data_IF_625379978832
#
_entry.id   IF_625379978832
#
_cell.length_a   1.000
_cell.length_b   1.000
_cell.length_c   1.000
_cell.angle_alpha   90.00
_cell.angle_beta   90.00
_cell.angle_gamma   90.00
#
_symmetry.space_group_name_H-M   'P 1'
#
loop_
_entity.id
_entity.type
_entity.pdbx_description
1 polymer ?
#
# COMPACT_ATOMS: atom_id res chain seq x y z
N UNK A 1 -7.98 -26.70 -8.58
CA UNK A 1 -7.96 -25.42 -7.80
C UNK A 1 -9.27 -24.84 -7.74
N UNK A 2 -9.23 -24.48 -6.05
CA UNK A 2 -10.97 -24.25 -5.80
C UNK A 2 -11.45 -22.52 -6.61
N UNK A 3 -12.39 -22.66 -6.72
CA UNK A 3 -13.02 -21.49 -7.20
C UNK A 3 -12.55 -20.04 -6.53
N UNK A 4 -12.56 -20.30 -4.94
CA UNK A 4 -12.00 -19.13 -4.08
C UNK A 4 -10.44 -19.06 -4.36
N UNK A 5 -9.61 -20.04 -4.59
CA UNK A 5 -8.31 -19.81 -4.74
C UNK A 5 -8.29 -19.11 -5.96
N UNK A 6 -8.56 -19.21 -7.43
CA UNK A 6 -8.69 -18.97 -8.83
C UNK A 6 -8.86 -17.46 -8.18
N UNK A 7 -10.14 -16.95 -7.34
CA UNK A 7 -10.29 -15.42 -7.37
C UNK A 7 -9.61 -14.75 -6.20
N UNK A 8 -8.84 -15.23 -5.66
CA UNK A 8 -7.78 -14.58 -5.03
C UNK A 8 -6.56 -14.16 -5.55
N UNK A 9 -6.21 -15.03 -6.18
CA UNK A 9 -4.60 -15.49 -7.38
C UNK A 9 -5.45 -14.07 -8.30
N UNK A 10 -6.48 -13.88 -9.31
CA UNK A 10 -6.59 -12.97 -9.65
C UNK A 10 -7.05 -11.52 -9.05
N UNK A 11 -7.90 -11.35 -7.93
CA UNK A 11 -7.14 -10.11 -7.27
C UNK A 11 -6.04 -9.63 -6.75
N UNK A 12 -4.91 -10.53 -6.44
CA UNK A 12 -3.95 -10.31 -6.39
C UNK A 12 -3.06 -9.82 -7.98
N UNK A 13 -3.37 -10.41 -8.99
CA UNK A 13 -2.88 -10.11 -9.95
C UNK A 13 -3.12 -8.70 -10.40
N UNK A 14 -4.67 -8.18 -10.19
CA UNK A 14 -5.01 -7.35 -10.46
C UNK A 14 -4.52 -6.09 -9.48
N UNK A 15 -4.34 -6.23 -8.63
CA UNK A 15 -3.73 -5.42 -7.56
C UNK A 15 -2.09 -5.10 -7.86
N UNK A 16 -0.94 -5.94 -8.36
CA UNK A 16 0.08 -6.17 -8.97
C UNK A 16 -0.11 -5.26 -10.08
N UNK A 17 -0.93 -5.56 -10.87
CA UNK A 17 -1.09 -5.09 -12.44
C UNK A 17 -1.60 -3.29 -12.35
N UNK A 18 -2.31 -3.00 -11.05
CA UNK A 18 -2.78 -2.01 -10.94
C UNK A 18 -1.77 -0.60 -10.13
N UNK A 19 -0.74 -1.46 -9.05
CA UNK A 19 0.18 -0.55 -8.93
C UNK A 19 1.36 -0.14 -9.29
N UNK A 20 1.98 -1.83 -10.43
CA UNK A 20 2.92 -1.12 -11.74
C UNK A 20 2.54 -0.21 -12.13
N UNK A 21 1.43 -0.24 -12.81
CA UNK A 21 1.20 0.74 -14.50
C UNK A 21 0.91 2.08 -13.14
N UNK A 22 0.14 1.93 -12.21
CA UNK A 22 0.08 3.35 -11.77
C UNK A 22 1.65 3.97 -11.48
N UNK A 23 2.58 3.21 -10.51
CA UNK A 23 3.94 3.71 -10.24
C UNK A 23 4.49 4.41 -11.53
N UNK A 24 4.32 3.27 -12.73
CA UNK A 24 5.16 3.93 -14.31
C UNK A 24 4.48 4.92 -14.27
N UNK A 25 3.16 5.10 -14.86
CA UNK A 25 2.75 6.27 -15.47
C UNK A 25 2.63 7.77 -14.46
N UNK A 26 2.82 7.29 -13.14
CA UNK A 26 2.82 8.36 -12.17
C UNK A 26 4.28 8.75 -11.84
N UNK A 27 5.40 7.81 -12.28
CA UNK A 27 6.93 7.87 -11.85
C UNK A 27 7.40 9.55 -11.75
N UNK A 28 6.70 10.12 -12.96
CA UNK A 28 7.13 11.76 -13.05
C UNK A 28 5.96 12.69 -12.02
N UNK A 29 5.13 12.28 -11.33
CA UNK A 29 4.99 13.37 -10.32
C UNK A 29 5.59 12.70 -8.58
N UNK A 30 5.59 13.85 -7.97
CA UNK A 30 6.28 13.56 -6.92
C UNK A 30 5.70 13.37 -5.41
N UNK A 31 6.09 12.05 -5.18
CA UNK A 31 5.42 11.02 -3.98
C UNK A 31 3.39 10.68 -4.53
N UNK A 32 3.52 11.05 -5.83
CA UNK A 32 1.81 10.43 -5.87
C UNK A 32 2.24 8.81 -6.56
N UNK A 33 1.83 8.24 -5.84
CA UNK A 33 1.90 6.96 -5.99
C UNK A 33 0.04 5.55 -5.59
N UNK A 34 0.83 4.41 -6.10
CA UNK A 34 -0.49 3.39 -6.35
C UNK A 34 -0.15 2.35 -5.19
N UNK A 35 1.39 1.95 -4.71
CA UNK A 35 1.96 1.43 -4.11
C UNK A 35 1.00 1.27 -2.95
N UNK A 36 0.96 2.54 -1.68
CA UNK A 36 0.47 2.72 -0.29
C UNK A 36 -1.10 1.79 -0.75
N UNK A 37 -2.29 2.24 -1.44
CA UNK A 37 -3.57 1.44 -2.03
C UNK A 37 -3.19 0.53 -1.67
N UNK A 38 -2.47 -0.22 -2.79
CA UNK A 38 -2.25 -2.01 -3.15
C UNK A 38 -1.87 -2.70 -1.77
N UNK A 39 -1.13 -1.85 -1.42
CA UNK A 39 -0.39 -2.58 0.21
C UNK A 39 -1.28 -2.62 1.28
N UNK A 40 -2.51 -1.63 1.40
CA UNK A 40 -3.78 -1.77 2.51
C UNK A 40 -4.30 -2.92 1.97
N UNK A 41 -4.82 -2.62 0.88
CA UNK A 41 -5.98 -3.38 -0.09
C UNK A 41 -5.35 -4.93 0.48
N UNK A 42 -3.76 -5.55 -0.08
CA UNK A 42 -3.90 -6.82 -0.06
C UNK A 42 -3.51 -7.01 1.47
N UNK A 43 -3.22 -6.59 2.29
CA UNK A 43 -3.33 -6.74 4.02
C UNK A 43 -5.19 -6.72 4.77
N UNK A 44 -6.11 -6.26 3.96
CA UNK A 44 -6.98 -5.93 4.28
C UNK A 44 -8.02 -7.05 3.77
N UNK A 45 -7.95 -7.69 2.27
CA UNK A 45 -8.64 -8.67 1.64
C UNK A 45 -8.08 -9.45 1.79
N UNK A 46 -6.80 -10.29 1.47
CA UNK A 46 -6.30 -11.28 0.94
C UNK A 46 -5.65 -12.05 2.52
N UNK A 47 -4.91 -11.00 3.10
CA UNK A 47 -4.65 -11.32 4.87
C UNK A 47 -2.79 -10.91 4.42
N UNK A 48 -2.14 -11.80 5.86
CA UNK A 48 -0.95 -10.85 5.92
C UNK A 48 0.06 -11.40 5.53
N UNK A 49 0.23 -12.88 4.24
CA UNK A 49 1.16 -13.25 3.55
C UNK A 49 1.15 -12.33 2.68
N UNK A 50 -0.26 -11.56 1.61
CA UNK A 50 -0.48 -11.24 1.01
C UNK A 50 0.11 -9.65 1.14
N UNK A 51 -0.40 -9.19 2.56
CA UNK A 51 -0.18 -7.98 2.94
C UNK A 51 1.93 -7.74 2.27
N UNK A 52 2.48 -8.77 2.67
CA UNK A 52 3.68 -8.73 2.25
C UNK A 52 4.42 -8.37 1.19
N UNK A 53 3.56 -9.82 0.34
CA UNK A 53 4.44 -10.37 -1.30
C UNK A 53 3.53 -9.26 -1.69
N UNK A 54 2.46 -8.92 -1.78
CA UNK A 54 2.11 -7.80 -3.00
C UNK A 54 2.69 -6.57 -3.33
N UNK A 55 2.86 -5.65 -2.04
CA UNK A 55 3.53 -5.10 -2.65
C UNK A 55 5.20 -5.35 -2.51
N UNK A 56 6.01 -5.95 -2.32
CA UNK A 56 7.19 -6.32 -2.36
C UNK A 56 7.16 -6.83 -3.91
N UNK A 57 6.84 -7.72 -4.31
CA UNK A 57 6.44 -8.28 -5.87
C UNK A 57 6.34 -6.33 -6.70
N UNK A 58 5.53 -6.27 -6.23
CA UNK A 58 5.11 -5.01 -7.46
C UNK A 58 5.90 -4.18 -7.15
N UNK A 59 6.97 -3.64 -6.47
CA UNK A 59 8.16 -2.69 -6.57
C UNK A 59 9.50 -3.28 -7.07
N UNK A 60 9.22 -4.54 -6.70
CA UNK A 60 10.48 -5.28 -7.31
C UNK A 60 10.52 -5.41 -8.66
N UNK A 61 9.50 -5.31 -9.66
CA UNK A 61 9.10 -6.01 -10.82
C UNK A 61 9.19 -4.18 -11.46
N UNK A 62 9.04 -3.00 -10.90
CA UNK A 62 8.87 -2.02 -11.32
C UNK A 62 10.06 -1.28 -11.13
N UNK A 63 10.81 -1.22 -10.14
CA UNK A 63 12.76 -1.36 -10.10
C UNK A 63 13.31 -1.91 -11.05
N UNK A 64 13.07 -2.69 -11.60
CA UNK A 64 13.50 -3.51 -12.72
C UNK A 64 13.54 -2.78 -14.16
N UNK A 65 12.59 -1.54 -14.22
CA UNK A 65 11.77 -1.15 -15.35
C UNK A 65 12.28 0.24 -15.01
N UNK A 66 12.30 0.94 -14.04
CA UNK A 66 12.59 2.29 -13.72
C UNK A 66 13.78 2.51 -12.65
N UNK A 67 14.07 1.89 -12.51
CA UNK A 67 15.21 1.68 -11.53
C UNK A 67 15.64 2.02 -9.93
N UNK A 68 16.03 1.42 -9.20
CA UNK A 68 16.04 2.03 -8.10
C UNK A 68 17.90 2.12 -7.29
N UNK A 69 17.85 2.75 -6.08
CA UNK A 69 19.25 2.95 -5.54
C UNK A 69 18.92 2.08 -3.90
N UNK A 70 20.41 2.43 -3.20
CA UNK A 70 20.17 1.90 -1.91
C UNK A 70 18.93 2.06 -0.94
N UNK A 71 18.47 3.39 -1.35
CA UNK A 71 17.16 3.79 -0.61
C UNK A 71 16.23 2.71 -0.14
N UNK A 72 16.00 1.28 -1.02
CA UNK A 72 15.23 0.52 -1.55
C UNK A 72 15.06 -0.23 -0.53
N UNK A 73 15.97 -0.26 0.48
CA UNK A 73 15.77 -0.98 2.09
C UNK A 73 14.90 -0.42 2.99
N UNK A 74 15.13 0.86 2.74
CA UNK A 74 13.74 2.02 3.46
C UNK A 74 12.72 1.79 2.80
N UNK A 75 12.10 1.78 1.67
CA UNK A 75 11.11 1.97 0.58
C UNK A 75 10.75 0.90 0.56
N UNK A 76 11.07 -0.02 0.55
CA UNK A 76 10.56 -1.78 -0.02
C UNK A 76 10.16 -2.61 2.11
N UNK A 77 10.82 -1.80 3.29
CA UNK A 77 10.43 -2.34 4.51
C UNK A 77 9.02 -1.59 4.45
N UNK A 78 9.00 -0.28 4.58
CA UNK A 78 7.94 0.44 4.60
C UNK A 78 6.39 -0.22 3.60
N UNK A 79 6.31 -0.43 2.84
CA UNK A 79 5.42 -0.77 1.95
C UNK A 79 5.00 -2.23 2.47
N UNK A 80 5.98 -3.29 2.89
CA UNK A 80 5.86 -3.98 3.91
C UNK A 80 5.20 -3.61 5.11
N UNK A 81 5.47 -3.05 5.50
CA UNK A 81 4.93 -2.41 6.65
C UNK A 81 3.56 -1.97 6.58
N UNK A 82 3.52 -0.97 5.37
CA UNK A 82 1.85 -0.60 5.66
C UNK A 82 1.15 -1.08 5.01
N UNK A 83 1.66 -2.67 4.26
CA UNK A 83 0.56 -3.65 3.96
C UNK A 83 0.00 -4.38 5.46
N UNK A 84 0.97 -4.19 6.61
CA UNK A 84 0.19 -4.78 7.71
C UNK A 84 -0.24 -3.82 8.22
N UNK A 85 -0.24 -2.52 8.20
CA UNK A 85 -1.32 -1.40 8.65
C UNK A 85 -2.89 -1.90 7.57
N UNK A 86 -2.97 -2.21 6.97
CA UNK A 86 -3.89 -2.65 5.80
C UNK A 86 -4.66 -4.21 6.76
N UNK A 87 -3.48 -5.30 7.35
CA UNK A 87 -4.12 -6.61 7.32
C UNK A 87 -4.91 -6.33 8.84
N UNK A 88 -4.13 -4.81 9.69
CA UNK A 88 -4.96 -4.53 10.61
C UNK A 88 -6.58 -4.36 10.81
N UNK A 89 -7.03 -3.98 9.58
CA UNK A 89 -8.19 -3.60 9.15
C UNK A 89 -9.34 -4.93 8.99
N UNK A 90 -8.18 -5.93 8.48
CA UNK A 90 -9.47 -7.32 8.00
C UNK A 90 -10.28 -7.83 8.99
N UNK A 91 -10.49 -7.32 9.70
CA UNK A 91 -11.66 -8.04 10.37
C UNK A 91 -13.18 -7.26 10.12
N UNK A 92 -13.13 -5.88 9.35
CA UNK A 92 -14.03 -5.02 8.89
C UNK A 92 -14.51 -4.93 7.33
N UNK A 93 -14.67 -6.39 7.37
CA UNK A 93 -15.38 -6.74 5.73
C UNK A 93 -16.67 -6.33 5.75
N UNK A 94 -17.10 -5.91 5.99
CA UNK A 94 -18.46 -5.25 5.67
C UNK A 94 -17.80 -3.86 4.73
N UNK A 95 -17.92 -3.73 3.81
CA UNK A 95 -17.84 -2.86 2.65
C UNK A 95 -19.14 -2.10 2.35
N UNK A 96 -18.74 -0.59 3.52
CA UNK A 96 -19.34 0.23 4.11
C UNK A 96 -18.59 1.67 4.03
N UNK A 97 -19.47 2.59 4.04
CA UNK A 97 -18.62 3.77 4.08
C UNK A 97 -17.79 3.88 5.42
N UNK A 98 -17.74 3.06 6.31
CA UNK A 98 -17.06 3.13 7.11
C UNK A 98 -15.61 2.43 7.00
N UNK A 99 -15.74 1.31 5.95
CA UNK A 99 -14.64 0.49 5.72
C UNK A 99 -13.55 1.85 5.13
N UNK A 100 -14.24 2.76 3.78
CA UNK A 100 -13.70 3.22 3.04
C UNK A 100 -13.13 4.38 4.06
N UNK A 101 -13.68 4.63 4.56
CA UNK A 101 -13.27 6.01 5.83
C UNK A 101 -12.04 5.71 6.77
N UNK A 102 -11.73 4.49 7.16
CA UNK A 102 -10.75 3.70 7.68
C UNK A 102 -9.64 3.48 6.72
N UNK A 103 -9.98 2.95 5.27
CA UNK A 103 -8.68 2.66 4.25
C UNK A 103 -8.27 4.20 4.59
N UNK A 104 -8.72 5.62 4.02
CA UNK A 104 -8.37 6.77 3.69
C UNK A 104 -7.41 7.19 5.34
N UNK A 105 -8.49 6.75 6.19
CA UNK A 105 -7.15 7.20 7.37
C UNK A 105 -6.00 6.63 7.55
N UNK A 106 -6.10 5.09 7.20
CA UNK A 106 -5.09 4.44 7.06
C UNK A 106 -3.95 4.96 5.78
N UNK A 107 -4.48 5.32 4.73
CA UNK A 107 -3.92 6.26 3.33
C UNK A 107 -2.76 7.15 4.31
N UNK A 108 -3.46 8.25 4.91
CA UNK A 108 -2.87 9.56 6.03
C UNK A 108 -1.80 8.86 6.81
N UNK A 109 -2.34 7.55 7.36
CA UNK A 109 -1.12 7.42 8.30
C UNK A 109 0.06 6.59 7.60
N UNK A 110 -0.41 6.23 6.29
CA UNK A 110 0.54 5.23 5.34
C UNK A 110 1.82 6.76 4.78
N UNK A 111 1.29 7.36 4.45
CA UNK A 111 2.04 8.62 4.08
C UNK A 111 2.93 9.38 5.14
N UNK A 112 2.12 9.83 6.25
CA UNK A 112 3.22 9.68 7.41
C UNK A 112 4.07 8.77 7.80
N UNK A 113 3.71 7.96 8.17
CA UNK A 113 4.64 6.84 8.27
C UNK A 113 5.76 6.60 7.30
N UNK A 114 5.36 6.83 6.03
CA UNK A 114 6.57 6.50 4.99
C UNK A 114 7.41 7.75 5.05
N UNK A 115 7.17 9.01 5.19
CA UNK A 115 7.42 10.09 5.34
C UNK A 115 8.79 10.36 6.16
N UNK A 116 8.05 9.78 7.05
CA UNK A 116 9.15 9.68 8.36
C UNK A 116 10.25 8.74 8.31
N UNK A 117 9.88 7.36 7.86
CA UNK A 117 10.59 6.46 7.88
C UNK A 117 11.71 6.45 6.80
N UNK A 118 11.28 6.91 5.50
CA UNK A 118 12.41 6.97 4.45
C UNK A 118 12.80 8.32 4.63
N UNK A 119 13.02 9.15 5.35
CA UNK A 119 13.43 10.16 5.43
C UNK A 119 15.07 10.13 6.25
N UNK A 120 14.37 9.61 7.43
CA UNK A 120 15.43 8.90 8.26
C UNK A 120 16.42 7.83 7.58
N UNK A 121 15.90 7.35 6.30
CA UNK A 121 16.61 6.51 5.72
C UNK A 121 17.59 7.65 4.63
N UNK A 122 17.25 8.35 4.13
CA UNK A 122 17.47 9.15 3.34
C UNK A 122 18.93 9.88 4.14
N UNK A 123 18.85 10.35 5.76
CA UNK A 123 19.53 11.02 6.39
C UNK A 123 21.00 10.20 6.43
N UNK A 124 20.55 9.14 7.00
CA UNK A 124 21.44 7.72 7.10
C UNK A 124 22.13 7.05 6.10
N UNK A 125 21.47 6.96 4.80
CA UNK A 125 22.23 6.23 3.74
C UNK A 125 23.61 7.61 2.84
N UNK A 126 23.03 8.49 2.76
CA UNK A 126 23.61 9.61 1.66
C UNK A 126 24.16 10.59 2.50
N UNK A 127 25.49 11.39 1.95
CA UNK A 127 26.34 11.96 2.11
C UNK A 127 25.10 13.56 2.11
N UNK A 128 24.14 14.06 1.97
CA UNK A 128 23.59 15.07 1.57
C UNK A 128 23.17 16.16 2.39
N UNK A 129 23.17 15.20 3.91
CA UNK A 129 22.94 16.10 5.34
C UNK A 129 23.76 15.86 6.32
N UNK A 130 24.36 16.29 7.32
CA UNK A 130 25.53 16.40 8.00
C UNK A 130 24.40 15.13 9.00
N UNK A 131 25.61 14.15 9.38
CA UNK A 131 24.93 12.80 10.23
C UNK A 131 24.60 13.51 11.79
N UNK A 132 23.85 14.81 12.15
CA UNK A 132 23.53 15.31 13.29
C UNK A 132 22.08 15.59 13.59
N UNK A 133 22.02 15.48 14.80
CA UNK A 133 19.92 15.97 15.08
C UNK A 133 20.16 17.21 13.92
N UNK A 134 20.58 18.16 13.86
CA UNK A 134 20.31 19.36 13.08
C UNK A 134 20.54 19.29 11.32
N UNK A 135 20.95 17.94 10.94
CA UNK A 135 21.50 17.61 9.78
C UNK A 135 19.74 16.83 9.35
N UNK A 136 19.45 15.72 10.56
CA UNK A 136 18.02 14.88 10.17
C UNK A 136 17.19 16.10 10.24
N UNK A 137 17.17 17.27 11.19
CA UNK A 137 15.62 18.14 11.14
C UNK A 137 15.59 18.65 9.71
N UNK A 138 17.25 19.31 9.20
CA UNK A 138 17.06 19.60 7.76
C UNK A 138 16.05 18.84 6.36
N UNK A 139 17.19 17.62 6.56
CA UNK A 139 16.12 16.25 6.06
C UNK A 139 14.82 16.30 5.93
N UNK A 140 14.44 16.17 7.04
CA UNK A 140 12.98 16.27 7.40
C UNK A 140 12.02 17.33 6.94
N UNK A 141 12.38 18.50 6.69
CA UNK A 141 12.20 20.38 6.47
C UNK A 141 12.22 20.45 5.14
N UNK A 142 13.39 19.61 4.33
CA UNK A 142 13.40 19.41 3.13
C UNK A 142 12.74 18.20 2.63
N UNK A 143 12.17 17.46 2.92
CA UNK A 143 11.00 15.92 2.47
C UNK A 143 9.26 16.84 2.68
N UNK A 144 8.98 17.41 3.11
CA UNK A 144 7.89 18.09 3.97
C UNK A 144 6.76 18.45 2.23
N UNK A 145 7.57 18.92 0.98
CA UNK A 145 6.21 18.98 0.05
C UNK A 145 5.97 17.83 -0.98
N UNK A 146 7.57 17.07 -0.36
CA UNK A 146 6.94 15.58 -0.93
C UNK A 146 5.92 14.78 0.00
N UNK A 147 5.81 14.96 1.00
CA UNK A 147 4.65 14.41 1.96
C UNK A 147 3.12 15.17 1.45
N UNK A 148 3.42 16.30 1.41
CA UNK A 148 1.65 17.59 0.86
C UNK A 148 1.62 16.43 -0.64
N UNK A 149 2.14 16.46 -1.53
CA UNK A 149 1.55 15.46 -2.66
C UNK A 149 1.67 14.00 -2.54
N UNK A 150 2.24 13.32 -1.43
CA UNK A 150 1.74 11.90 -1.15
C UNK A 150 0.25 11.84 -0.24
N UNK A 151 0.28 12.94 0.60
CA UNK A 151 -1.60 13.00 1.57
C UNK A 151 -2.47 13.41 0.38
N UNK A 152 -1.97 14.20 -0.55
CA UNK A 152 -2.91 14.75 -1.75
C UNK A 152 -3.76 13.42 -2.26
N UNK A 153 -2.46 12.93 -2.80
CA UNK A 153 -2.52 11.92 -3.23
C UNK A 153 -2.99 10.63 -2.78
N UNK A 154 -2.77 10.23 -1.70
CA UNK A 154 -3.54 9.02 -0.66
C UNK A 154 -5.13 9.85 -0.52
N UNK A 155 -5.67 11.09 -0.06
CA UNK A 155 -7.13 11.46 -0.38
C UNK A 155 -7.80 11.09 -1.19
N UNK A 156 -7.12 10.80 -2.21
CA UNK A 156 -8.12 10.77 -3.66
C UNK A 156 -7.33 9.00 -3.96
N UNK A 157 -6.53 8.71 -4.27
CA UNK A 157 -6.12 7.00 -4.91
C UNK A 157 -6.55 5.80 -3.57
N UNK A 158 -6.71 6.37 -2.29
CA UNK A 158 -6.62 5.06 -1.62
C UNK A 158 -8.47 5.14 -1.41
N UNK A 159 -9.33 6.31 -1.21
CA UNK A 159 -10.60 5.84 -1.26
C UNK A 159 -11.20 5.43 -2.42
N UNK A 160 -10.69 5.73 -3.61
CA UNK A 160 -11.33 5.55 -5.13
C UNK A 160 -10.72 4.30 -5.40
N UNK A 161 -9.63 4.28 -5.41
CA UNK A 161 -9.22 2.61 -5.69
C UNK A 161 -9.71 1.17 -4.89
N UNK A 162 -9.97 1.69 -3.52
CA UNK A 162 -10.64 0.93 -2.76
C UNK A 162 -12.32 0.89 -3.03
N UNK A 163 -12.74 1.83 -3.49
CA UNK A 163 -13.97 1.53 -3.95
C UNK A 163 -14.48 0.46 -4.73
N UNK A 164 -13.33 0.73 -5.72
CA UNK A 164 -13.52 -0.57 -6.71
C UNK A 164 -13.45 -1.90 -6.48
N UNK A 165 -11.90 -2.01 -6.60
CA UNK A 165 -11.73 -3.15 -5.60
C UNK A 165 -12.30 -4.03 -4.52
N UNK A 166 -13.01 -3.05 -3.46
CA UNK A 166 -14.07 -3.75 -2.76
C UNK A 166 -15.44 -4.35 -3.64
N UNK A 167 -16.04 -3.37 -4.32
CA UNK A 167 -17.07 -4.04 -5.31
C UNK A 167 -16.48 -5.20 -5.84
N UNK A 168 -15.28 -5.79 -6.32
CA UNK A 168 -15.01 -6.28 -7.35
C UNK A 168 -14.77 -7.67 -6.27
N UNK A 169 -14.33 -7.79 -4.76
CA UNK A 169 -14.14 -8.36 -4.45
C UNK A 169 -15.46 -8.88 -3.65
N UNK A 170 -16.47 -8.36 -3.27
CA UNK A 170 -17.87 -8.46 -2.99
C UNK A 170 -18.76 -9.20 -3.69
N UNK A 171 -18.20 -8.77 -5.18
CA UNK A 171 -19.12 -9.52 -6.63
C UNK A 171 -18.54 -10.98 -6.61
N UNK A 172 -17.43 -11.28 -6.40
CA UNK A 172 -16.73 -12.46 -6.96
C UNK A 172 -16.05 -14.09 -5.96
N UNK A 173 -15.80 -12.71 -4.61
CA UNK A 173 -15.00 -13.66 -3.12
C UNK A 173 -15.87 -13.63 -1.81
N UNK A 174 -16.59 -12.46 -1.70
CA UNK A 174 -17.74 -12.50 -0.73
C UNK A 174 -18.76 -13.83 -0.50
N UNK A 175 -19.58 -14.08 -1.36
CA UNK A 175 -20.30 -14.93 -1.41
C UNK A 175 -20.25 -16.26 -1.22
N UNK A 176 -18.90 -16.74 -1.67
CA UNK A 176 -18.03 -17.88 -1.31
C UNK A 176 -17.47 -18.42 0.32
N UNK A 177 -17.13 -17.15 0.15
CA UNK A 177 -16.62 -16.72 1.62
C UNK A 177 -17.79 -17.27 3.23
N UNK A 178 -18.76 -16.40 2.72
CA UNK A 178 -20.04 -16.67 3.63
C UNK A 178 -20.96 -18.26 3.49
N UNK A 179 -21.15 -18.79 2.46
CA UNK A 179 -21.44 -19.82 2.31
C UNK A 179 -20.69 -21.67 2.99
N UNK A 180 -19.21 -21.48 3.01
CA UNK A 180 -18.09 -22.02 3.47
C UNK A 180 -18.27 -21.85 5.27
N UNK A 181 -18.67 -20.27 5.97
CA UNK A 181 -18.63 -20.53 7.18
C UNK A 181 -20.17 -20.84 7.63
N UNK A 182 -20.78 -21.02 6.68
CA UNK A 182 -22.40 -21.42 7.12
C UNK A 182 -22.68 -23.20 6.82
N UNK A 183 -21.30 -23.79 6.15
CA UNK A 183 -21.17 -24.85 6.45
C UNK A 183 -20.40 -25.69 7.70
N UNK A 184 -19.55 -24.75 7.72
CA UNK A 184 -18.83 -25.45 8.96
C UNK A 184 -18.93 -25.15 10.42
N UNK A 185 -20.45 -24.20 10.14
CA UNK A 185 -21.33 -24.35 11.69
C UNK A 185 -22.26 -24.88 11.65
N UNK A 186 -22.66 -25.66 10.25
CA UNK A 186 -23.50 -26.81 10.89
C UNK A 186 -23.51 -28.07 10.66
#
# INVERSE_FOLDING_TARGET
MTKKTTYKIILAASLIAFGAIGRILLQDLPNIETITVISLLAGSLLGFRFAIAIPLITIAITDIIIGNNTIMLFTWSAFAVIGIFGWLLRNKKNFSPKFIFQMTGMGVGAALFFYVYTNFGVWLLFPMYPHTLQGLAACYIAGIPFLKFSLAGNLIIVPAASIGFTYLWKRFLYPETKKQLAEKKA
#
